data_IF_304513913246
#
_entry.id   IF_304513913246
#
_cell.length_a   1.000
_cell.length_b   1.000
_cell.length_c   1.000
_cell.angle_alpha   90.00
_cell.angle_beta   90.00
_cell.angle_gamma   90.00
#
_symmetry.space_group_name_H-M   'P 1'
#
loop_
_entity.id
_entity.type
_entity.pdbx_description
1 polymer ?
#
# COMPACT_ATOMS: atom_id res chain seq x y z
N UNK A 1 70.69 -9.59 -6.47
CA UNK A 1 69.42 -8.81 -5.68
C UNK A 1 68.72 -8.36 -6.56
N UNK A 2 68.14 -8.55 -7.31
CA UNK A 2 67.23 -7.54 -8.77
C UNK A 2 65.95 -8.27 -8.93
N UNK A 3 65.45 -9.10 -7.96
CA UNK A 3 63.77 -9.98 -8.47
C UNK A 3 63.42 -10.02 -7.50
N UNK A 4 63.75 -8.90 -6.35
CA UNK A 4 62.56 -8.78 -5.01
C UNK A 4 61.41 -7.70 -5.60
N UNK A 5 61.32 -6.64 -6.35
CA UNK A 5 60.10 -6.33 -6.17
C UNK A 5 59.14 -6.56 -7.51
N UNK A 6 59.72 -7.38 -8.31
CA UNK A 6 59.14 -8.16 -9.49
C UNK A 6 57.98 -8.93 -8.28
N UNK A 7 58.77 -9.53 -7.20
CA UNK A 7 57.93 -10.87 -6.72
C UNK A 7 57.08 -9.94 -5.76
N UNK A 8 56.98 -8.80 -5.14
CA UNK A 8 56.21 -8.10 -4.40
C UNK A 8 55.20 -7.61 -5.56
N UNK A 9 55.46 -6.78 -6.57
CA UNK A 9 54.14 -6.58 -7.58
C UNK A 9 53.48 -8.02 -7.56
N UNK A 10 53.85 -9.32 -8.06
CA UNK A 10 53.15 -9.94 -8.35
C UNK A 10 52.33 -10.79 -7.55
N UNK A 11 52.53 -10.17 -6.15
CA UNK A 11 51.60 -10.99 -4.99
C UNK A 11 50.91 -10.08 -4.72
N UNK A 12 51.08 -8.42 -4.73
CA UNK A 12 49.78 -7.62 -4.79
C UNK A 12 49.32 -8.03 -5.69
N UNK A 13 49.63 -7.92 -7.44
CA UNK A 13 48.17 -8.03 -8.48
C UNK A 13 47.73 -9.39 -8.14
N UNK A 14 48.15 -10.69 -7.97
CA UNK A 14 47.75 -11.79 -7.05
C UNK A 14 46.62 -11.16 -5.76
N UNK A 15 47.09 -10.36 -4.62
CA UNK A 15 46.38 -9.85 -3.65
C UNK A 15 45.14 -9.07 -4.44
N UNK A 16 45.28 -8.29 -5.21
CA UNK A 16 43.96 -7.90 -5.99
C UNK A 16 43.51 -8.23 -6.80
N UNK A 17 43.80 -9.40 -7.52
CA UNK A 17 42.73 -10.26 -8.32
C UNK A 17 41.97 -11.01 -7.50
N UNK A 18 42.40 -11.81 -5.89
CA UNK A 18 41.70 -12.28 -4.92
C UNK A 18 40.80 -11.45 -4.25
N UNK A 19 40.83 -9.66 -4.56
CA UNK A 19 39.51 -8.91 -4.13
C UNK A 19 38.31 -8.76 -5.33
N UNK A 20 38.62 -9.65 -5.82
CA UNK A 20 37.28 -9.68 -6.76
C UNK A 20 36.05 -10.89 -5.97
N UNK A 21 35.99 -10.72 -5.18
CA UNK A 21 35.27 -12.00 -4.06
C UNK A 21 33.76 -11.08 -4.98
N UNK A 22 33.41 -12.22 -6.28
CA UNK A 22 32.21 -11.23 -7.21
C UNK A 22 30.91 -11.58 -6.75
N UNK A 23 30.44 -10.78 -5.91
CA UNK A 23 29.31 -11.11 -5.02
C UNK A 23 28.30 -11.09 -5.75
N UNK A 24 28.20 -12.88 -6.12
CA UNK A 24 27.10 -12.85 -7.14
C UNK A 24 25.51 -12.46 -6.30
N UNK A 25 24.74 -11.68 -7.47
CA UNK A 25 23.38 -12.13 -6.80
C UNK A 25 22.76 -13.39 -7.11
N UNK A 26 21.66 -13.73 -5.67
CA UNK A 26 21.40 -14.56 -6.37
C UNK A 26 19.75 -14.48 -7.43
N UNK A 27 19.74 -15.75 -8.84
CA UNK A 27 19.25 -15.41 -9.85
C UNK A 27 17.36 -16.25 -9.34
N UNK A 28 17.52 -16.99 -8.41
CA UNK A 28 16.65 -17.59 -7.80
C UNK A 28 16.30 -18.64 -6.41
N UNK A 29 15.36 -19.14 -6.08
CA UNK A 29 14.99 -19.91 -4.79
C UNK A 29 14.33 -20.45 -5.43
N UNK A 30 14.45 -22.19 -5.75
CA UNK A 30 13.48 -23.19 -6.08
C UNK A 30 13.39 -23.03 -7.79
N UNK A 31 11.75 -22.49 -7.39
CA UNK A 31 11.48 -22.62 -9.02
C UNK A 31 11.00 -20.83 -8.65
N UNK A 32 11.38 -20.01 -8.09
CA UNK A 32 10.60 -18.65 -7.63
C UNK A 32 11.77 -17.50 -8.20
N UNK A 33 11.81 -17.42 -9.31
CA UNK A 33 13.26 -16.44 -10.15
C UNK A 33 13.04 -15.03 -9.23
N UNK A 34 14.33 -14.71 -8.47
CA UNK A 34 14.79 -13.65 -7.61
C UNK A 34 15.28 -12.52 -9.23
N UNK A 35 14.57 -10.97 -8.99
CA UNK A 35 15.07 -10.28 -9.47
C UNK A 35 14.41 -9.04 -8.66
N UNK A 36 15.44 -7.68 -8.99
CA UNK A 36 14.77 -6.35 -8.94
C UNK A 36 13.10 -6.79 -8.62
N UNK A 37 12.48 -5.82 -7.60
CA UNK A 37 13.06 -5.21 -6.15
C UNK A 37 14.00 -6.29 -5.14
N UNK A 38 13.39 -8.15 -5.44
CA UNK A 38 13.55 -8.90 -4.64
C UNK A 38 14.83 -9.14 -4.20
N UNK A 39 15.08 -9.74 -3.45
CA UNK A 39 16.50 -9.93 -2.98
C UNK A 39 16.85 -11.12 -2.09
N UNK A 40 17.23 -12.24 -1.68
CA UNK A 40 17.48 -13.01 -1.03
C UNK A 40 18.03 -12.67 0.28
N UNK A 41 17.79 -12.58 1.56
CA UNK A 41 18.72 -12.72 2.77
C UNK A 41 19.94 -13.16 3.00
N UNK A 42 20.64 -13.99 2.31
CA UNK A 42 22.06 -13.99 1.65
C UNK A 42 22.77 -12.99 1.22
N UNK A 43 22.70 -12.45 0.02
CA UNK A 43 22.65 -12.16 -0.98
C UNK A 43 23.21 -11.16 -0.65
N UNK A 44 24.92 -10.48 -1.24
CA UNK A 44 24.94 -9.43 -1.68
C UNK A 44 24.78 -7.43 -1.32
N UNK A 45 25.29 -6.93 -0.27
CA UNK A 45 24.29 -6.05 -0.50
C UNK A 45 24.02 -4.74 -1.45
N UNK A 46 24.53 -5.24 -2.68
CA UNK A 46 24.91 -4.59 -3.94
C UNK A 46 23.44 -5.22 -4.62
N UNK A 47 22.58 -6.19 -4.32
CA UNK A 47 21.68 -7.22 -4.74
C UNK A 47 19.87 -6.54 -4.73
N UNK A 48 19.84 -6.46 -5.41
CA UNK A 48 18.10 -5.80 -5.20
C UNK A 48 17.66 -5.02 -3.78
N UNK A 49 16.65 -5.10 -3.18
CA UNK A 49 16.33 -4.07 -2.29
C UNK A 49 16.17 -4.58 -0.76
N UNK A 50 16.48 -4.16 -0.41
CA UNK A 50 16.94 -4.51 1.70
C UNK A 50 15.46 -4.93 1.66
N UNK A 51 14.30 -3.96 1.83
CA UNK A 51 13.00 -3.74 2.14
C UNK A 51 12.42 -4.86 1.51
N UNK A 52 12.35 -5.52 0.59
CA UNK A 52 11.96 -6.39 -0.51
C UNK A 52 13.10 -8.07 -0.31
N UNK A 53 13.27 -8.26 0.82
CA UNK A 53 13.92 -9.29 1.25
C UNK A 53 13.28 -11.05 1.39
N UNK A 54 13.83 -11.62 0.65
CA UNK A 54 13.18 -13.15 0.86
C UNK A 54 14.01 -14.11 1.58
N UNK A 55 13.57 -14.94 2.38
CA UNK A 55 14.30 -15.96 2.56
C UNK A 55 14.77 -17.17 1.83
N UNK A 56 15.03 -17.80 1.47
CA UNK A 56 15.54 -18.98 0.81
C UNK A 56 16.24 -20.18 2.00
N UNK A 57 15.01 -21.30 2.15
CA UNK A 57 15.43 -22.79 3.13
C UNK A 57 16.12 -23.64 2.41
N UNK A 58 16.70 -24.65 2.93
CA UNK A 58 17.84 -25.73 2.47
C UNK A 58 16.87 -26.56 1.53
N UNK A 59 15.41 -26.69 1.48
CA UNK A 59 14.26 -27.47 0.70
C UNK A 59 14.05 -26.85 -0.24
N UNK A 60 15.14 -25.44 -0.51
CA UNK A 60 14.50 -24.75 -1.88
C UNK A 60 13.18 -23.82 -2.03
N UNK A 61 12.61 -23.81 -0.41
CA UNK A 61 11.41 -23.21 -0.62
C UNK A 61 12.02 -21.66 -0.22
N UNK A 62 10.72 -20.82 -0.90
CA UNK A 62 11.11 -19.01 -0.61
C UNK A 62 9.97 -18.84 0.38
N UNK A 63 10.39 -18.60 1.00
CA UNK A 63 9.70 -17.64 2.50
C UNK A 63 9.27 -15.90 2.11
N UNK A 64 8.30 -15.12 2.73
CA UNK A 64 8.09 -13.92 2.79
C UNK A 64 7.73 -13.72 4.40
N UNK A 65 8.41 -12.96 4.98
CA UNK A 65 8.32 -12.86 6.41
C UNK A 65 7.56 -11.27 6.48
N UNK A 66 5.90 -11.46 6.74
CA UNK A 66 5.32 -10.05 6.68
C UNK A 66 3.79 -10.35 7.62
N UNK A 67 4.53 -9.08 8.33
CA UNK A 67 3.54 -9.15 9.70
C UNK A 67 3.35 -9.92 10.55
N UNK A 68 4.43 -10.60 10.76
CA UNK A 68 5.49 -11.55 11.84
C UNK A 68 4.54 -12.93 11.25
N UNK A 69 3.84 -12.82 10.03
CA UNK A 69 3.37 -14.24 9.58
C UNK A 69 4.75 -14.37 8.60
N UNK A 70 4.70 -15.93 8.52
CA UNK A 70 5.46 -16.36 7.35
C UNK A 70 4.68 -17.32 6.56
N UNK A 71 4.96 -16.82 4.96
CA UNK A 71 4.25 -17.42 4.11
C UNK A 71 5.35 -17.77 2.95
N UNK A 72 4.90 -19.02 2.21
CA UNK A 72 5.38 -19.77 1.05
C UNK A 72 5.25 -18.68 0.02
N UNK A 73 6.19 -18.19 -0.87
CA UNK A 73 6.20 -17.61 -1.97
C UNK A 73 5.57 -18.58 -2.77
N UNK A 74 4.63 -18.64 -3.45
CA UNK A 74 4.02 -19.29 -5.04
C UNK A 74 4.47 -18.96 -6.27
N UNK A 75 4.49 -18.04 -6.60
CA UNK A 75 5.03 -17.28 -7.56
C UNK A 75 5.38 -15.37 -7.21
N UNK A 76 6.16 -14.95 -8.24
CA UNK A 76 6.46 -13.73 -8.18
C UNK A 76 6.20 -12.97 -9.99
N UNK A 77 4.66 -12.23 -9.94
CA UNK A 77 4.59 -11.30 -11.63
C UNK A 77 5.50 -10.14 -11.11
N UNK A 78 6.54 -10.22 -12.24
CA UNK A 78 7.16 -9.06 -12.29
C UNK A 78 6.85 -7.89 -13.48
N UNK A 79 5.85 -8.51 -14.23
CA UNK A 79 5.13 -7.55 -15.29
C UNK A 79 3.61 -7.05 -14.58
N UNK A 80 2.76 -7.75 -13.73
CA UNK A 80 2.02 -7.76 -13.20
C UNK A 80 2.21 -7.04 -11.39
N UNK A 81 3.24 -6.92 -11.13
CA UNK A 81 3.99 -6.50 -9.94
C UNK A 81 3.16 -7.19 -8.46
N UNK A 82 2.93 -8.31 -8.74
CA UNK A 82 2.18 -9.22 -8.06
C UNK A 82 3.11 -10.50 -7.27
N UNK A 83 3.22 -10.31 -5.83
CA UNK A 83 3.81 -11.63 -5.57
C UNK A 83 2.25 -12.15 -4.95
N UNK A 84 2.35 -13.86 -5.21
CA UNK A 84 1.26 -14.67 -4.35
C UNK A 84 1.87 -15.65 -3.58
N UNK A 85 1.85 -15.75 -2.66
CA UNK A 85 1.70 -16.29 -1.46
C UNK A 85 1.17 -16.90 -0.27
N UNK A 86 1.48 -18.15 -0.29
CA UNK A 86 0.48 -18.99 0.96
C UNK A 86 0.64 -19.01 2.08
N UNK A 87 -0.03 -18.70 3.01
CA UNK A 87 0.39 -19.35 4.62
C UNK A 87 0.85 -20.68 5.23
N UNK A 88 2.24 -20.61 5.96
CA UNK A 88 2.52 -21.82 6.36
C UNK A 88 1.99 -22.86 6.55
N UNK A 89 0.61 -22.40 7.49
CA UNK A 89 -0.28 -23.10 7.85
C UNK A 89 -0.94 -24.43 7.38
N UNK A 90 -1.09 -23.71 6.29
CA UNK A 90 -2.19 -23.86 4.94
C UNK A 90 -1.74 -24.61 3.64
N UNK A 91 -0.21 -24.64 3.47
CA UNK A 91 0.62 -25.60 2.59
C UNK A 91 0.44 -26.68 2.71
N UNK A 92 0.66 -27.51 2.08
CA UNK A 92 1.00 -28.89 1.61
C UNK A 92 -0.07 -29.86 2.28
N UNK A 93 -1.71 -29.17 1.76
CA UNK A 93 -3.06 -29.80 2.54
C UNK A 93 -3.26 -29.89 4.23
N UNK A 94 -2.24 -29.17 4.49
CA UNK A 94 -2.10 -29.07 6.26
C UNK A 94 -3.69 -28.06 6.36
N UNK A 95 -4.58 -28.93 8.19
CA UNK A 95 -5.60 -28.00 8.04
C UNK A 95 -5.33 -27.83 9.30
N UNK A 96 -5.49 -25.96 9.89
CA UNK A 96 -5.22 -25.33 10.80
C UNK A 96 -6.00 -23.95 10.74
N UNK A 97 -4.86 -22.98 11.78
CA UNK A 97 -5.51 -21.99 11.96
C UNK A 97 -4.44 -20.93 11.24
N UNK A 98 -4.16 -19.71 10.44
CA UNK A 98 -2.86 -19.08 10.31
C UNK A 98 -2.26 -18.95 11.11
N UNK A 99 -0.85 -18.81 10.31
CA UNK A 99 0.56 -18.83 11.18
C UNK A 99 0.10 -17.44 12.12
N UNK A 100 -0.51 -16.45 11.62
CA UNK A 100 -0.63 -14.78 12.05
C UNK A 100 -1.53 -14.23 11.37
N UNK A 101 -3.08 -13.98 12.11
CA UNK A 101 -3.77 -13.07 11.75
C UNK A 101 -3.33 -12.09 10.93
N UNK A 102 -3.75 -12.24 9.73
CA UNK A 102 -3.94 -10.88 8.48
C UNK A 102 -4.70 -10.32 7.97
N UNK A 103 -4.93 -8.90 8.20
CA UNK A 103 -6.62 -8.49 7.15
C UNK A 103 -5.70 -7.89 6.07
N UNK A 104 -7.40 -7.63 5.28
CA UNK A 104 -6.77 -6.24 4.19
C UNK A 104 -6.30 -5.26 4.26
N UNK A 105 -7.29 -5.17 5.26
CA UNK A 105 -6.64 -3.11 5.69
C UNK A 105 -4.85 -3.21 6.03
N UNK A 106 -4.27 -3.84 6.81
CA UNK A 106 -3.02 -4.56 6.82
C UNK A 106 -2.28 -4.56 5.81
N UNK A 107 -2.78 -4.90 4.26
CA UNK A 107 -2.50 -4.85 3.12
C UNK A 107 -2.17 -3.62 2.83
N UNK A 108 -3.59 -3.00 2.25
CA UNK A 108 -3.82 -2.21 1.57
C UNK A 108 -3.12 -0.74 2.47
N UNK A 109 -2.57 -0.71 3.70
CA UNK A 109 -1.89 0.42 4.38
C UNK A 109 -0.61 0.31 3.87
N UNK A 110 0.00 -0.71 3.75
CA UNK A 110 1.61 -1.12 3.34
C UNK A 110 2.40 -0.47 2.19
N UNK A 111 3.35 0.14 2.27
CA UNK A 111 4.14 0.81 1.75
C UNK A 111 4.72 -0.01 0.77
N UNK A 112 5.04 -1.25 0.73
CA UNK A 112 6.32 -2.02 0.17
C UNK A 112 4.59 -3.18 -0.49
N UNK A 113 3.78 -3.45 -0.03
CA UNK A 113 2.74 -3.97 -0.54
C UNK A 113 0.82 -3.37 -0.48
N UNK A 114 1.13 -2.37 -1.16
CA UNK A 114 -0.39 -1.26 -1.15
C UNK A 114 -1.46 -1.65 -2.01
N UNK A 115 -1.63 -2.98 -2.21
CA UNK A 115 -2.64 -3.96 -2.71
C UNK A 115 -2.59 -5.33 -2.99
N UNK A 116 -3.81 -5.98 -3.08
CA UNK A 116 -3.90 -7.22 -3.08
C UNK A 116 -3.84 -8.07 -4.81
N UNK A 117 -4.60 -7.40 -5.42
CA UNK A 117 -4.59 -7.91 -6.59
C UNK A 117 -5.13 -7.05 -7.89
N UNK A 118 -4.78 -7.41 -9.18
CA UNK A 118 -5.83 -6.67 -10.49
C UNK A 118 -7.10 -6.55 -10.24
N UNK A 119 -7.87 -7.99 -10.30
CA UNK A 119 -8.94 -8.35 -9.70
C UNK A 119 -9.35 -8.94 -8.46
N UNK A 120 -9.77 -7.04 -7.68
CA UNK A 120 -10.14 -7.25 -6.21
C UNK A 120 -11.04 -8.13 -6.05
N UNK A 121 -12.22 -8.57 -6.91
CA UNK A 121 -13.81 -8.96 -6.65
C UNK A 121 -13.21 -10.19 -6.38
N UNK A 122 -12.19 -11.04 -6.58
CA UNK A 122 -12.24 -12.50 -6.24
C UNK A 122 -10.97 -12.88 -4.98
N UNK A 123 -11.41 -11.12 -4.62
CA UNK A 123 -10.28 -11.05 -3.42
C UNK A 123 -11.28 -11.30 -1.66
N UNK A 124 -11.18 -12.49 -0.70
CA UNK A 124 -12.07 -12.63 0.38
C UNK A 124 -11.10 -12.61 1.55
N UNK A 125 -11.56 -11.98 2.65
CA UNK A 125 -11.49 -12.51 3.96
C UNK A 125 -11.81 -13.84 4.50
N UNK A 126 -11.12 -14.61 4.88
CA UNK A 126 -11.55 -15.72 5.83
C UNK A 126 -10.97 -15.72 6.90
N UNK A 127 -12.84 -15.23 8.00
CA UNK A 127 -12.60 -14.92 9.25
C UNK A 127 -13.10 -16.57 10.01
N UNK A 128 -12.52 -17.34 10.85
CA UNK A 128 -12.05 -18.17 11.71
C UNK A 128 -13.24 -17.57 12.86
N UNK A 129 -14.02 -18.25 13.27
CA UNK A 129 -14.83 -17.67 14.07
C UNK A 129 -15.11 -19.46 15.59
N UNK A 130 -14.70 -19.05 16.42
CA UNK A 130 -14.87 -19.68 17.50
C UNK A 130 -16.41 -19.84 18.19
N UNK A 131 -17.61 -21.13 18.21
CA UNK A 131 -18.28 -20.91 18.67
C UNK A 131 -18.49 -21.62 20.05
N UNK A 132 -19.69 -21.48 20.59
CA UNK A 132 -19.70 -22.34 21.91
C UNK A 132 -21.17 -23.55 22.28
N UNK A 133 -21.71 -23.39 20.38
CA UNK A 133 -22.61 -24.43 20.36
C UNK A 133 -23.12 -24.20 18.86
N UNK A 134 -23.50 -25.15 17.63
CA UNK A 134 -23.21 -25.43 16.24
C UNK A 134 -24.25 -24.21 15.67
N UNK A 135 -23.63 -23.75 14.85
CA UNK A 135 -24.52 -22.18 13.96
C UNK A 135 -25.03 -23.27 12.96
N UNK A 136 -25.89 -23.48 12.50
CA UNK A 136 -27.16 -23.79 11.09
C UNK A 136 -26.13 -23.57 10.15
N UNK A 137 -26.35 -21.98 9.86
CA UNK A 137 -26.02 -21.71 8.76
C UNK A 137 -24.81 -21.56 8.36
N UNK A 138 -23.78 -21.78 9.36
CA UNK A 138 -22.06 -22.10 9.17
C UNK A 138 -21.58 -23.26 8.92
N UNK A 139 -22.65 -24.47 8.84
CA UNK A 139 -22.48 -25.86 8.96
C UNK A 139 -21.94 -26.56 8.10
N UNK A 140 -21.65 -25.85 6.77
CA UNK A 140 -21.14 -26.20 5.30
C UNK A 140 -19.45 -25.49 5.85
N UNK A 141 -19.50 -24.14 6.61
CA UNK A 141 -17.52 -24.51 6.59
C UNK A 141 -17.47 -24.45 7.92
N UNK A 142 -17.59 -25.66 8.52
CA UNK A 142 -17.11 -26.20 9.92
C UNK A 142 -15.77 -26.85 9.77
N UNK A 143 -14.25 -26.44 10.29
CA UNK A 143 -13.35 -26.81 10.19
C UNK A 143 -13.26 -28.03 10.77
N UNK A 144 -13.26 -29.21 10.43
CA UNK A 144 -13.60 -30.46 11.09
C UNK A 144 -12.02 -30.74 11.78
N UNK A 145 -11.26 -30.55 11.11
CA UNK A 145 -10.22 -30.89 12.07
C UNK A 145 -9.58 -29.84 13.27
N UNK A 146 -10.20 -29.14 12.80
CA UNK A 146 -10.03 -28.25 15.03
C UNK A 146 -10.85 -28.91 15.66
N UNK A 147 -10.43 -29.05 17.06
CA UNK A 147 -11.52 -29.65 18.19
C UNK A 147 -12.62 -28.01 18.92
N UNK A 148 -13.86 -28.68 18.54
CA UNK A 148 -14.76 -27.31 18.88
C UNK A 148 -15.66 -27.11 17.73
N UNK A 149 -16.49 -25.84 17.85
CA UNK A 149 -17.48 -26.03 16.72
C UNK A 149 -16.57 -24.40 16.25
N UNK A 150 -15.69 -24.90 15.19
CA UNK A 150 -14.97 -23.57 14.43
C UNK A 150 -15.37 -23.41 12.94
N UNK A 151 -15.69 -22.74 12.77
CA UNK A 151 -15.80 -21.77 11.24
C UNK A 151 -15.59 -20.85 10.80
N UNK A 152 -15.50 -21.62 9.47
CA UNK A 152 -14.81 -19.71 8.14
C UNK A 152 -16.20 -19.05 7.94
N UNK A 153 -16.46 -17.90 8.27
CA UNK A 153 -17.05 -16.82 7.15
C UNK A 153 -16.34 -16.36 6.03
N UNK A 154 -16.51 -16.17 5.27
CA UNK A 154 -15.88 -15.14 4.47
C UNK A 154 -16.58 -13.57 4.19
N UNK A 155 -15.99 -12.53 4.28
CA UNK A 155 -16.23 -11.44 3.71
C UNK A 155 -16.11 -10.87 2.47
N UNK A 156 -16.55 -9.89 1.50
CA UNK A 156 -15.63 -9.47 0.51
C UNK A 156 -14.82 -8.75 0.49
N UNK A 157 -13.82 -7.98 -0.46
CA UNK A 157 -13.25 -7.25 -0.37
C UNK A 157 -12.88 -5.79 0.17
N UNK A 158 -14.11 -5.49 -0.20
CA UNK A 158 -14.70 -4.24 0.97
C UNK A 158 -15.46 -4.05 1.88
N UNK A 159 -15.75 -5.13 2.28
CA UNK A 159 -16.40 -5.32 3.74
C UNK A 159 -15.67 -6.10 4.55
N UNK A 160 -15.79 -5.28 5.81
CA UNK A 160 -15.04 -5.89 7.73
C UNK A 160 -15.85 -6.50 7.93
N UNK A 161 -15.75 -7.53 8.69
CA UNK A 161 -16.95 -8.16 9.40
C UNK A 161 -17.37 -8.13 10.78
N UNK A 162 -18.23 -7.42 10.74
CA UNK A 162 -18.88 -6.49 11.73
C UNK A 162 -18.79 -7.14 13.22
N UNK A 163 -19.02 -6.33 14.57
CA UNK A 163 -18.78 -7.37 15.67
C UNK A 163 -20.42 -7.59 15.41
N UNK A 164 -21.41 -7.04 14.86
CA UNK A 164 -23.31 -7.20 14.71
C UNK A 164 -23.19 -8.85 13.90
N UNK A 165 -22.49 -9.15 13.09
CA UNK A 165 -22.56 -10.15 12.25
C UNK A 165 -21.89 -11.21 13.09
N UNK A 166 -21.37 -11.20 13.98
CA UNK A 166 -20.89 -12.48 14.55
C UNK A 166 -21.96 -12.85 15.30
N UNK A 167 -21.65 -14.19 15.26
CA UNK A 167 -23.76 -15.01 16.41
C UNK A 167 -22.76 -14.72 17.41
N UNK A 168 -23.65 -14.69 18.49
CA UNK A 168 -23.36 -14.14 20.09
C UNK A 168 -22.99 -15.21 20.65
N UNK A 169 -22.68 -16.44 20.41
CA UNK A 169 -22.33 -17.51 21.27
C UNK A 169 -20.84 -17.52 20.11
N UNK A 170 -20.74 -16.69 18.92
CA UNK A 170 -19.10 -16.91 18.84
C UNK A 170 -18.18 -15.87 18.88
N UNK A 171 -17.06 -16.28 18.66
CA UNK A 171 -16.17 -15.11 19.02
C UNK A 171 -14.54 -15.40 17.49
N UNK A 172 -14.43 -14.15 17.22
CA UNK A 172 -13.27 -13.69 16.05
C UNK A 172 -12.28 -14.45 16.86
N UNK A 173 -11.41 -15.49 16.20
CA UNK A 173 -9.98 -16.25 16.59
C UNK A 173 -9.07 -15.92 15.81
N UNK A 174 -9.19 -15.77 14.30
CA UNK A 174 -8.37 -15.36 13.31
C UNK A 174 -8.79 -14.96 12.05
N UNK A 175 -8.40 -14.28 11.46
CA UNK A 175 -8.78 -13.94 10.30
C UNK A 175 -7.75 -13.92 8.93
N UNK A 176 -7.52 -14.20 7.82
CA UNK A 176 -6.41 -14.43 7.16
C UNK A 176 -6.91 -14.10 5.16
N UNK A 177 -6.03 -13.16 4.61
CA UNK A 177 -6.65 -12.74 3.29
C UNK A 177 -7.09 -14.07 2.13
N UNK A 178 -7.54 -14.39 1.15
CA UNK A 178 -7.58 -15.27 0.07
C UNK A 178 -8.25 -15.23 -0.99
N UNK A 179 -7.83 -15.55 -2.25
CA UNK A 179 -8.12 -15.36 -3.37
C UNK A 179 -8.98 -16.57 -4.02
N UNK A 180 -10.09 -16.35 -5.01
CA UNK A 180 -10.90 -17.58 -5.71
C UNK A 180 -11.38 -17.25 -6.56
N UNK A 181 -11.81 -17.42 -7.86
CA UNK A 181 -12.12 -16.72 -8.81
C UNK A 181 -13.62 -17.39 -9.29
N UNK A 182 -14.51 -16.75 -8.40
CA UNK A 182 -15.55 -17.41 -8.12
C UNK A 182 -16.67 -15.62 -7.51
N UNK A 183 -17.23 -15.34 -8.19
CA UNK A 183 -17.78 -13.93 -8.07
C UNK A 183 -18.76 -14.39 -6.78
N UNK A 184 -19.30 -13.07 -5.94
CA UNK A 184 -20.06 -13.42 -4.48
C UNK A 184 -20.32 -14.37 -3.88
N UNK A 185 -18.91 -15.03 -4.04
CA UNK A 185 -18.79 -16.41 -3.13
C UNK A 185 -19.17 -16.59 -1.52
N UNK A 186 -19.12 -15.13 -0.66
CA UNK A 186 -19.38 -15.22 0.40
C UNK A 186 -20.94 -15.34 0.71
N UNK A 187 -21.77 -15.12 -0.74
CA UNK A 187 -23.33 -15.30 -0.28
C UNK A 187 -23.70 -16.88 -0.43
N UNK A 188 -22.84 -17.60 -1.66
CA UNK A 188 -23.18 -18.83 -1.54
C UNK A 188 -22.71 -19.91 -0.42
N UNK A 189 -22.21 -19.43 0.63
CA UNK A 189 -21.54 -20.15 1.77
C UNK A 189 -21.02 -21.53 1.74
N UNK A 190 -19.87 -21.38 1.27
CA UNK A 190 -18.91 -22.28 0.33
C UNK A 190 -18.78 -23.44 1.46
N UNK A 191 -18.32 -25.00 0.99
CA UNK A 191 -17.99 -25.91 1.93
C UNK A 191 -16.42 -25.73 2.17
N UNK A 192 -16.68 -26.22 3.57
CA UNK A 192 -14.75 -26.18 3.74
C UNK A 192 -13.76 -26.51 3.25
N UNK A 193 -14.48 -27.70 1.98
CA UNK A 193 -13.50 -28.00 0.96
C UNK A 193 -13.27 -26.77 -0.14
N UNK A 194 -14.10 -25.96 -0.23
CA UNK A 194 -13.48 -25.20 -1.07
C UNK A 194 -13.06 -23.86 -0.80
N UNK A 195 -13.12 -23.64 0.68
CA UNK A 195 -12.26 -22.60 1.87
C UNK A 195 -10.66 -23.33 1.73
N UNK A 196 -10.58 -24.96 2.12
CA UNK A 196 -9.23 -25.38 1.71
C UNK A 196 -8.96 -25.06 0.65
N UNK A 197 -9.22 -25.14 -0.54
CA UNK A 197 -8.74 -24.68 -1.87
C UNK A 197 -8.09 -23.70 -2.40
N UNK A 198 -9.18 -22.80 -1.48
CA UNK A 198 -8.60 -21.01 -1.45
C UNK A 198 -7.13 -20.82 -0.33
N UNK A 199 -7.35 -21.49 0.63
CA UNK A 199 -6.15 -21.60 1.86
C UNK A 199 -4.79 -22.49 0.77
N UNK A 200 -5.20 -23.20 0.22
CA UNK A 200 -3.75 -23.96 -0.41
C UNK A 200 -3.75 -22.95 -1.72
N UNK A 201 -4.47 -22.24 -2.51
CA UNK A 201 -4.16 -21.56 -3.33
C UNK A 201 -3.59 -20.10 -3.03
N UNK A 202 -3.66 -19.69 -1.58
CA UNK A 202 -3.20 -18.22 -1.05
C UNK A 202 -3.94 -17.42 -1.98
N UNK A 203 -3.16 -16.33 -1.43
CA UNK A 203 -3.63 -14.98 -1.97
C UNK A 203 -2.20 -13.75 -2.47
N UNK A 204 -2.95 -12.97 -2.90
CA UNK A 204 -2.00 -11.90 -3.52
C UNK A 204 -1.49 -10.67 -3.00
N UNK A 205 -0.62 -10.33 -3.01
CA UNK A 205 0.01 -9.25 -2.91
C UNK A 205 0.75 -8.15 -4.07
N UNK A 206 0.11 -7.14 -4.14
CA UNK A 206 0.69 -5.91 -5.09
C UNK A 206 1.93 -5.04 -4.28
N UNK A 207 3.34 -5.73 -4.88
CA UNK A 207 4.51 -4.57 -4.09
C UNK A 207 4.39 -3.28 -5.37
N UNK A 208 5.19 -2.51 -4.90
CA UNK A 208 5.52 -1.08 -5.01
C UNK A 208 6.62 -0.59 -4.47
N UNK A 209 7.94 0.15 -5.35
CA UNK A 209 8.60 0.52 -4.92
C UNK A 209 8.79 1.55 -5.30
N UNK A 210 7.80 2.58 -5.72
CA UNK A 210 7.69 4.06 -5.59
C UNK A 210 6.94 4.24 -4.65
N UNK A 211 5.84 3.79 -3.85
CA UNK A 211 5.13 3.81 -2.80
C UNK A 211 6.22 4.18 -1.77
N UNK A 212 7.23 3.76 -1.45
CA UNK A 212 8.16 4.04 -0.37
C UNK A 212 8.66 5.26 -0.11
N UNK A 213 8.61 6.00 -1.23
CA UNK A 213 9.00 7.34 -1.16
C UNK A 213 7.99 8.48 -0.80
N UNK A 214 6.56 7.54 -0.47
CA UNK A 214 5.39 8.53 -0.09
C UNK A 214 5.37 8.56 1.41
N UNK A 215 6.72 7.58 1.96
CA UNK A 215 6.97 7.80 3.81
C UNK A 215 7.96 8.72 3.96
N UNK A 216 9.02 8.98 2.89
CA UNK A 216 9.81 9.70 3.17
C UNK A 216 9.81 11.37 3.21
N UNK A 217 9.05 11.74 1.90
CA UNK A 217 8.65 13.15 2.41
C UNK A 217 7.63 13.43 2.99
N UNK A 218 8.37 14.66 3.74
CA UNK A 218 7.67 15.01 5.29
C UNK A 218 6.53 15.90 4.56
N UNK A 219 5.39 15.90 3.16
CA UNK A 219 4.58 16.61 3.78
C UNK A 219 3.31 15.72 3.15
N UNK A 220 1.92 15.58 3.07
CA UNK A 220 0.81 14.80 2.81
C UNK A 220 0.75 14.06 1.35
N UNK A 221 1.65 13.10 1.25
CA UNK A 221 1.29 12.33 0.02
C UNK A 221 0.86 11.07 0.62
N UNK A 222 0.19 10.59 -0.84
CA UNK A 222 -0.60 9.03 -0.66
C UNK A 222 -0.16 8.34 -1.69
N UNK A 223 0.42 6.84 -1.30
CA UNK A 223 0.21 5.77 -2.25
C UNK A 223 -0.75 5.48 -3.17
N UNK A 224 -0.59 5.41 -4.37
CA UNK A 224 -2.36 5.63 -5.47
C UNK A 224 -1.71 4.87 -6.57
N UNK A 225 -3.15 3.99 -6.90
CA UNK A 225 -2.80 3.22 -8.08
C UNK A 225 -2.53 4.36 -9.35
N UNK A 226 -1.29 4.04 -10.44
CA UNK A 226 -1.04 5.17 -11.48
C UNK A 226 -2.48 5.13 -12.51
N UNK A 227 -3.33 3.65 -12.33
CA UNK A 227 -4.31 3.69 -13.48
C UNK A 227 -5.34 2.77 -12.86
N UNK A 228 -6.72 3.16 -12.93
CA UNK A 228 -8.06 2.27 -12.28
C UNK A 228 -7.43 0.78 -13.32
N UNK A 229 -7.75 -0.55 -12.27
CA UNK A 229 -7.34 -1.90 -12.64
C UNK A 229 -5.82 -1.97 -13.44
N UNK A 230 -5.03 -1.27 -12.40
CA UNK A 230 -3.67 -1.63 -13.03
C UNK A 230 -2.67 -1.93 -11.37
N UNK A 231 -2.13 -2.95 -11.37
CA UNK A 231 -1.19 -2.94 -10.00
C UNK A 231 -0.22 -1.73 -9.78
N UNK A 232 0.45 -0.98 -11.12
CA UNK A 232 1.32 0.20 -10.59
C UNK A 232 0.83 1.04 -10.21
N UNK A 233 1.76 0.91 -8.70
CA UNK A 233 1.31 2.22 -8.03
C UNK A 233 2.32 3.57 -7.81
N UNK A 234 1.58 4.51 -7.65
CA UNK A 234 3.08 5.65 -8.01
C UNK A 234 2.30 6.89 -6.60
N UNK A 235 3.51 7.24 -5.95
CA UNK A 235 3.64 8.67 -4.95
C UNK A 235 2.98 9.93 -5.50
N UNK A 236 2.05 9.63 -5.01
CA UNK A 236 1.50 11.13 -5.59
C UNK A 236 1.57 12.41 -4.25
N UNK A 237 1.05 13.49 -5.16
CA UNK A 237 0.90 14.49 -3.83
C UNK A 237 -0.48 15.05 -3.59
N UNK A 238 -0.90 15.32 -1.88
CA UNK A 238 -2.27 15.66 -2.16
C UNK A 238 -2.10 17.30 -1.85
N UNK A 239 -2.76 17.92 -3.08
CA UNK A 239 -2.58 19.30 -2.53
C UNK A 239 -3.84 19.89 -1.93
N UNK A 240 -3.59 20.70 -0.64
CA UNK A 240 -4.47 20.92 0.35
C UNK A 240 -5.47 21.93 -0.54
N UNK A 241 -6.98 21.53 -0.50
CA UNK A 241 -8.13 22.44 -0.67
C UNK A 241 -7.69 23.28 0.07
N UNK A 242 -7.70 23.29 1.95
CA UNK A 242 -7.35 24.08 2.71
C UNK A 242 -6.77 25.19 2.65
N UNK A 243 -5.48 25.12 1.83
CA UNK A 243 -4.57 26.11 1.06
C UNK A 243 -5.20 27.14 0.10
N UNK A 244 -6.23 26.28 -0.58
CA UNK A 244 -6.78 26.87 -1.87
C UNK A 244 -7.67 28.12 -0.91
N UNK A 245 -8.70 27.43 -0.18
CA UNK A 245 -9.33 28.29 0.70
C UNK A 245 -8.74 29.47 1.39
N UNK A 246 -7.91 29.63 1.61
CA UNK A 246 -7.19 30.15 2.65
C UNK A 246 -6.69 31.81 1.79
N UNK A 247 -5.99 31.26 0.55
CA UNK A 247 -5.66 32.29 -0.38
C UNK A 247 -7.18 32.68 -1.03
N UNK A 248 -7.95 32.41 -1.08
CA UNK A 248 -9.31 32.26 -1.71
C UNK A 248 -9.65 33.80 -0.53
N UNK A 249 -9.68 33.54 0.14
CA UNK A 249 -10.53 34.60 1.46
C UNK A 249 -9.31 35.50 1.52
N UNK A 250 -7.72 35.50 1.55
CA UNK A 250 -7.09 36.58 1.34
C UNK A 250 -7.20 37.38 0.07
N UNK A 251 -7.89 37.58 -1.51
CA UNK A 251 -7.69 38.07 -2.69
C UNK A 251 -9.11 38.54 -2.31
N UNK A 252 -10.17 37.79 -1.65
CA UNK A 252 -11.51 38.55 -1.53
C UNK A 252 -11.21 39.61 -0.87
N UNK A 253 -10.92 39.45 0.67
CA UNK A 253 -10.30 40.48 1.56
C UNK A 253 -9.43 41.91 1.09
N UNK A 254 -8.24 41.37 0.32
CA UNK A 254 -7.85 42.48 -0.48
C UNK A 254 -8.77 43.15 -1.61
N UNK A 255 -9.57 42.36 -2.55
CA UNK A 255 -9.81 43.05 -3.36
C UNK A 255 -11.01 44.25 -3.00
N UNK A 256 -11.73 43.65 -1.58
CA UNK A 256 -12.58 44.28 -0.96
C UNK A 256 -12.25 45.40 -0.60
N UNK A 257 -11.02 45.61 0.45
CA UNK A 257 -10.60 47.08 0.60
C UNK A 257 -9.94 47.60 -0.17
N UNK A 258 -9.44 47.12 -1.51
CA UNK A 258 -9.15 47.72 -2.94
C UNK A 258 -9.91 48.46 -3.07
N UNK A 259 -11.16 47.90 -3.42
CA UNK A 259 -13.15 48.66 -4.12
C UNK A 259 -12.92 49.71 -3.47
N UNK A 260 -13.13 49.36 -1.59
CA UNK A 260 -13.44 50.26 -0.64
C UNK A 260 -13.14 51.47 -0.48
N UNK A 261 -11.41 51.99 -0.53
CA UNK A 261 -10.23 52.68 -0.97
C UNK A 261 -10.48 53.93 -2.29
N UNK A 262 -10.62 52.60 -3.73
CA UNK A 262 -11.46 53.25 -4.39
C UNK A 262 -12.31 54.27 -4.39
N UNK A 263 -13.45 54.00 -3.88
CA UNK A 263 -15.12 54.60 -3.78
C UNK A 263 -14.66 55.44 -3.31
N UNK A 264 -14.03 55.33 -1.59
CA UNK A 264 -13.70 56.40 -0.66
C UNK A 264 -13.34 57.49 -1.21
N UNK A 265 -12.08 57.50 -2.13
CA UNK A 265 -11.61 58.39 -3.02
C UNK A 265 -11.90 59.33 -3.60
N UNK A 266 -12.75 59.07 -4.54
CA UNK A 266 -13.50 59.35 -5.67
C UNK A 266 -14.65 59.85 -4.86
N UNK A 267 -15.41 59.39 -3.88
CA UNK A 267 -16.74 60.26 -2.79
C UNK A 267 -16.21 61.12 -2.42
N UNK A 268 -14.94 61.02 -1.53
CA UNK A 268 -14.62 61.77 -0.10
C UNK A 268 -13.32 62.89 -0.78
N UNK A 269 -12.28 62.88 -2.08
CA UNK A 269 -11.48 63.62 -2.50
C UNK A 269 -12.09 64.31 -3.98
N UNK A 270 -12.06 63.38 -5.08
CA UNK A 270 -12.35 63.52 -6.33
C UNK A 270 -13.71 64.37 -6.30
N UNK A 271 -15.21 64.04 -6.17
CA UNK A 271 -15.98 64.48 -6.04
C UNK A 271 -16.48 66.01 -5.73
N UNK A 272 -15.50 66.01 -3.87
CA UNK A 272 -15.51 67.27 -3.91
C UNK A 272 -14.45 68.59 -4.19
N UNK A 273 -13.34 67.78 -5.04
CA UNK A 273 -12.22 68.95 -6.06
C UNK A 273 -13.40 69.15 -6.84
N UNK A 274 -14.16 68.45 -7.68
CA UNK A 274 -14.85 68.93 -8.72
C UNK A 274 -15.88 69.71 -8.65
N UNK A 275 -16.59 69.22 -7.71
CA UNK A 275 -17.79 70.79 -7.33
C UNK A 275 -17.24 71.70 -6.45
N UNK A 276 -15.82 71.88 -5.91
CA UNK A 276 -15.00 73.27 -5.53
C UNK A 276 -14.92 74.08 -7.09
N UNK A 277 -14.07 72.85 -7.61
CA UNK A 277 -13.33 73.55 -9.19
C UNK A 277 -14.62 74.19 -9.59
N UNK A 278 -15.73 73.80 -10.07
CA UNK A 278 -17.13 74.47 -10.53
C UNK A 278 -17.83 75.08 -9.75
N UNK A 279 -17.54 75.41 -8.55
CA UNK A 279 -18.00 76.66 -7.49
C UNK A 279 -16.89 77.50 -7.93
N UNK A 280 -15.83 77.75 -7.67
CA UNK A 280 -14.91 78.59 -8.22
C UNK A 280 -14.83 79.15 -9.87
N UNK A 281 -15.11 78.54 -10.67
CA UNK A 281 -15.60 78.60 -12.23
C UNK A 281 -16.77 79.56 -12.04
N UNK A 282 -17.61 78.84 -11.15
CA UNK A 282 -18.86 79.94 -11.45
C UNK A 282 -18.70 81.30 -10.82
N UNK A 283 -18.14 81.22 -9.53
CA UNK A 283 -17.82 82.57 -8.82
C UNK A 283 -17.37 83.14 -9.61
N UNK A 284 -15.79 83.25 -10.25
CA UNK A 284 -14.71 84.04 -11.08
C UNK A 284 -15.89 84.31 -12.47
N UNK A 285 -16.93 83.93 -13.01
CA UNK A 285 -17.87 84.11 -14.00
C UNK A 285 -19.08 85.06 -13.55
N UNK A 286 -19.24 85.13 -12.64
CA UNK A 286 -20.62 85.49 -12.50
C UNK A 286 -19.88 87.39 -11.34
N UNK A 287 -19.03 87.57 -11.78
CA UNK A 287 -18.20 88.67 -10.96
C UNK A 287 -18.06 89.53 -11.66
N UNK A 288 -18.38 89.41 -13.02
CA UNK A 288 -18.07 90.35 -14.11
C UNK A 288 -19.68 90.76 -14.74
N UNK A 289 -20.65 91.10 -13.68
CA UNK A 289 -21.77 91.54 -14.12
C UNK A 289 -22.23 92.57 -13.05
#
# INVERSE_FOLDING_TARGET
MKNLPALFCLIIFILFINVNNGQTCSSSCGNIPIKYPFRLSKDPSNCGDRDYELSCLENNSTILYFRKGFYYVKKISYEEHIIRVVDVNFANGSCGLPNRDLTLDQLYNDPLYPGITKNYTYSYTLNYLRCSSEISDLGKSRVACLSGDVYVKLTSYYETLSFLEIPSSCKLISTVPGYYEDEMLEQKKPSYETILKMQESGFDMVWSVGCRECKSRRRRSRCSQRFPSTTEFECMQLYDDEYYEEIRQLIIGLSVVSVGGLIGFFRFILLPLVIFAFLLHKCCCSRDH
#
